data_IF_384120100444
#
_entry.id   IF_384120100444
#
_cell.length_a   1.000
_cell.length_b   1.000
_cell.length_c   1.000
_cell.angle_alpha   90.00
_cell.angle_beta   90.00
_cell.angle_gamma   90.00
#
_symmetry.space_group_name_H-M   'P 1'
#
loop_
_entity.id
_entity.type
_entity.pdbx_description
1 polymer ?
#
# COMPACT_ATOMS: atom_id res chain seq x y z
N UNK A 1 2.18 -25.80 -25.79
CA UNK A 1 1.81 -24.36 -25.40
C UNK A 1 2.74 -23.75 -26.58
N UNK A 2 1.98 -22.74 -27.66
CA UNK A 2 2.32 -21.62 -28.36
C UNK A 2 3.84 -21.25 -27.32
N UNK A 3 4.65 -20.80 -27.84
CA UNK A 3 5.82 -19.73 -26.94
C UNK A 3 4.85 -18.12 -26.46
N UNK A 4 4.24 -17.80 -26.87
CA UNK A 4 3.48 -16.29 -26.24
C UNK A 4 2.52 -16.96 -25.91
N UNK A 5 1.82 -18.29 -25.48
CA UNK A 5 0.98 -18.73 -24.27
C UNK A 5 1.77 -18.53 -23.29
N UNK A 6 2.49 -19.25 -23.26
CA UNK A 6 3.99 -19.73 -21.73
C UNK A 6 4.09 -18.34 -21.51
N UNK A 7 4.66 -17.12 -22.50
CA UNK A 7 4.83 -15.93 -21.83
C UNK A 7 3.80 -15.31 -21.28
N UNK A 8 2.40 -15.04 -21.87
CA UNK A 8 1.64 -14.72 -21.59
C UNK A 8 1.02 -15.21 -19.60
N UNK A 9 1.24 -16.54 -19.61
CA UNK A 9 0.94 -17.17 -18.53
C UNK A 9 2.12 -16.92 -17.11
N UNK A 10 3.24 -16.51 -17.75
CA UNK A 10 4.57 -16.06 -16.90
C UNK A 10 3.98 -14.92 -16.47
N UNK A 11 3.82 -13.78 -17.47
CA UNK A 11 3.68 -12.58 -16.99
C UNK A 11 2.48 -12.22 -15.98
N UNK A 12 1.14 -13.20 -16.32
CA UNK A 12 0.12 -13.50 -15.23
C UNK A 12 0.62 -13.81 -13.73
N UNK A 13 1.22 -14.68 -13.80
CA UNK A 13 1.88 -15.94 -12.32
C UNK A 13 2.75 -14.30 -11.59
N UNK A 14 3.71 -13.90 -12.35
CA UNK A 14 4.34 -12.83 -11.81
C UNK A 14 3.77 -11.70 -11.02
N UNK A 15 2.64 -11.00 -12.30
CA UNK A 15 2.04 -10.01 -11.61
C UNK A 15 1.13 -10.20 -10.47
N UNK A 16 0.81 -11.92 -10.45
CA UNK A 16 0.37 -12.07 -8.81
C UNK A 16 0.95 -12.37 -8.05
N UNK A 17 2.27 -11.74 -8.13
CA UNK A 17 3.40 -11.70 -6.70
C UNK A 17 3.64 -13.37 -6.55
N UNK A 18 3.30 -14.56 -7.42
CA UNK A 18 3.95 -16.25 -7.23
C UNK A 18 5.06 -16.22 -7.12
N UNK A 19 6.09 -16.66 -6.27
CA UNK A 19 7.43 -17.34 -6.31
C UNK A 19 7.48 -17.70 -7.31
N UNK A 20 8.89 -17.15 -7.90
CA UNK A 20 9.13 -17.94 -9.34
C UNK A 20 10.02 -19.19 -8.87
N UNK A 21 10.33 -19.86 -7.88
CA UNK A 21 10.59 -21.17 -7.80
C UNK A 21 8.58 -22.03 -7.86
N UNK A 22 7.62 -21.64 -7.72
CA UNK A 22 6.39 -22.44 -7.81
C UNK A 22 6.14 -21.73 -9.30
N UNK A 23 6.64 -21.05 -10.24
CA UNK A 23 6.46 -20.60 -11.67
C UNK A 23 7.27 -21.38 -12.51
N UNK A 24 8.71 -21.85 -11.84
CA UNK A 24 9.20 -22.94 -12.76
C UNK A 24 8.99 -24.13 -12.56
N UNK A 25 8.51 -24.44 -11.39
CA UNK A 25 8.05 -26.17 -10.78
C UNK A 25 6.94 -25.91 -12.06
N UNK A 26 5.89 -25.34 -12.31
CA UNK A 26 4.73 -25.17 -13.21
C UNK A 26 5.25 -25.39 -14.49
N UNK A 27 6.33 -24.77 -14.84
CA UNK A 27 6.67 -24.87 -16.24
C UNK A 27 7.65 -26.37 -16.57
N UNK A 28 7.97 -26.62 -15.54
CA UNK A 28 8.90 -28.01 -15.73
C UNK A 28 7.23 -29.14 -15.85
N UNK A 29 6.71 -29.14 -14.88
CA UNK A 29 5.19 -29.53 -15.52
C UNK A 29 4.19 -29.58 -16.22
N UNK A 30 4.30 -28.64 -16.59
CA UNK A 30 3.45 -28.64 -18.12
C UNK A 30 3.97 -28.63 -19.37
N UNK A 31 4.88 -28.08 -19.15
CA UNK A 31 5.48 -27.53 -20.73
C UNK A 31 6.75 -29.10 -20.85
N UNK A 32 7.17 -29.68 -19.74
CA UNK A 32 8.37 -30.57 -19.65
C UNK A 32 9.91 -30.02 -19.77
N UNK A 33 9.84 -28.62 -19.75
CA UNK A 33 11.04 -27.80 -19.63
C UNK A 33 11.55 -28.41 -18.66
N UNK A 34 13.08 -28.45 -18.84
CA UNK A 34 14.33 -28.50 -17.55
C UNK A 34 14.26 -27.62 -16.89
N UNK A 35 14.70 -28.06 -15.38
CA UNK A 35 14.40 -26.43 -14.59
C UNK A 35 15.36 -25.26 -14.55
N UNK A 36 16.96 -25.24 -15.50
CA UNK A 36 17.33 -24.42 -15.61
C UNK A 36 16.67 -23.96 -17.35
N UNK A 37 16.29 -24.46 -17.80
CA UNK A 37 16.18 -24.13 -19.19
C UNK A 37 14.52 -22.89 -18.20
N UNK A 38 13.66 -23.71 -17.65
CA UNK A 38 12.92 -22.98 -17.40
C UNK A 38 12.75 -21.81 -16.55
N UNK A 39 13.50 -21.60 -15.54
CA UNK A 39 14.43 -20.63 -14.68
C UNK A 39 14.85 -19.37 -15.81
N UNK A 40 15.49 -19.72 -16.93
CA UNK A 40 16.20 -18.59 -17.64
C UNK A 40 15.06 -18.11 -18.71
N UNK A 41 14.21 -18.79 -18.81
CA UNK A 41 12.88 -18.67 -19.22
C UNK A 41 12.32 -17.30 -18.76
N UNK A 42 11.82 -17.83 -17.44
CA UNK A 42 11.12 -16.89 -16.70
C UNK A 42 11.91 -15.69 -16.26
N UNK A 43 13.26 -15.82 -15.72
CA UNK A 43 13.82 -14.44 -15.64
C UNK A 43 14.22 -13.75 -16.81
N UNK A 44 14.13 -14.13 -17.84
CA UNK A 44 13.89 -13.25 -19.62
C UNK A 44 13.04 -12.82 -19.77
N UNK A 45 12.11 -13.53 -19.65
CA UNK A 45 10.29 -12.72 -19.23
C UNK A 45 10.41 -11.95 -18.46
N UNK A 46 10.99 -11.94 -17.19
CA UNK A 46 10.68 -10.68 -16.16
C UNK A 46 11.54 -9.74 -16.83
N UNK A 47 12.27 -10.14 -16.78
CA UNK A 47 13.28 -8.76 -17.41
C UNK A 47 12.82 -7.72 -18.15
N UNK A 48 12.16 -8.85 -19.63
CA UNK A 48 11.58 -8.12 -20.70
C UNK A 48 10.23 -7.69 -20.46
N UNK A 49 10.02 -7.90 -19.63
CA UNK A 49 8.34 -7.75 -19.21
C UNK A 49 8.15 -6.75 -18.07
N UNK A 50 9.34 -6.38 -17.04
CA UNK A 50 9.35 -5.86 -15.90
C UNK A 50 8.10 -4.50 -15.47
N UNK A 51 8.38 -3.61 -16.79
CA UNK A 51 7.10 -2.28 -16.95
C UNK A 51 5.63 -2.49 -16.98
N UNK A 52 5.71 -4.26 -17.40
CA UNK A 52 4.22 -4.70 -18.27
C UNK A 52 3.40 -5.64 -16.91
N UNK A 53 4.65 -5.66 -16.24
CA UNK A 53 4.16 -7.07 -14.77
C UNK A 53 3.83 -5.22 -13.40
N UNK A 54 4.73 -4.47 -13.84
CA UNK A 54 4.59 -3.70 -12.76
C UNK A 54 2.91 -2.73 -12.98
N UNK A 55 3.12 -2.34 -14.26
CA UNK A 55 1.92 -1.80 -14.46
C UNK A 55 0.51 -2.60 -14.02
N UNK A 56 0.82 -4.05 -14.06
CA UNK A 56 -0.66 -4.99 -13.65
C UNK A 56 -0.51 -5.25 -12.05
N UNK A 57 0.67 -4.72 -11.28
CA UNK A 57 0.24 -4.96 -9.78
C UNK A 57 0.09 -3.47 -9.20
N UNK A 58 0.12 -2.27 -9.58
CA UNK A 58 -0.44 -1.07 -9.85
C UNK A 58 -1.55 -1.03 -9.04
N UNK A 59 -2.37 -1.39 -9.88
CA UNK A 59 -3.85 -1.01 -9.25
C UNK A 59 -4.34 -1.47 -7.91
N UNK A 60 -4.18 -2.98 -7.91
CA UNK A 60 -3.90 -3.30 -6.20
C UNK A 60 -3.28 -2.79 -5.23
N UNK A 61 -1.97 -2.32 -5.46
CA UNK A 61 -0.87 -1.40 -4.71
C UNK A 61 -1.64 0.40 -4.43
N UNK A 62 -2.13 0.83 -5.49
CA UNK A 62 -2.93 1.96 -5.39
C UNK A 62 -4.24 1.55 -4.60
N UNK A 63 -4.89 0.75 -4.69
CA UNK A 63 -6.19 0.50 -3.57
C UNK A 63 -5.76 0.17 -2.41
N UNK A 64 -4.69 -0.88 -1.91
CA UNK A 64 -4.15 -0.92 -0.65
C UNK A 64 -3.76 0.42 0.00
N UNK A 65 -2.75 1.40 -0.75
CA UNK A 65 -2.18 2.21 -0.92
C UNK A 65 -3.56 3.46 0.12
N UNK A 66 -4.59 3.71 -0.91
CA UNK A 66 -5.82 4.38 -0.97
C UNK A 66 -6.74 4.02 0.48
N UNK A 67 -6.44 2.88 0.96
CA UNK A 67 -7.11 1.73 1.98
C UNK A 67 -6.57 2.53 3.06
N UNK A 68 -5.12 2.35 3.27
CA UNK A 68 -4.23 2.91 4.35
C UNK A 68 -4.52 4.08 4.37
N UNK A 69 -4.09 5.13 3.59
CA UNK A 69 -4.72 6.14 3.48
C UNK A 69 -5.68 6.84 4.37
N UNK A 70 -6.89 6.23 3.82
CA UNK A 70 -8.30 6.80 4.34
C UNK A 70 -8.32 6.04 5.70
N UNK A 71 -7.80 4.89 5.95
CA UNK A 71 -7.71 4.35 7.54
C UNK A 71 -7.04 5.48 8.54
N UNK A 72 -6.17 6.22 7.98
CA UNK A 72 -4.83 6.57 9.11
C UNK A 72 -5.93 8.40 8.88
N UNK A 73 -6.65 9.06 8.18
CA UNK A 73 -7.22 10.12 8.11
C UNK A 73 -7.93 9.26 9.11
N UNK A 74 -9.10 8.44 9.34
CA UNK A 74 -10.16 8.16 10.05
C UNK A 74 -9.67 8.11 11.56
N UNK A 75 -8.24 7.70 11.49
CA UNK A 75 -7.68 7.29 13.13
C UNK A 75 -7.23 8.80 13.49
N UNK A 76 -6.88 9.91 12.57
CA UNK A 76 -6.32 11.39 12.84
C UNK A 76 -8.35 11.90 14.01
N UNK A 77 -8.31 11.81 12.66
CA UNK A 77 -10.30 12.03 13.02
C UNK A 77 -10.84 11.78 14.59
N UNK A 78 -10.69 10.13 14.61
CA UNK A 78 -10.89 9.84 16.07
C UNK A 78 -10.30 9.91 17.21
N UNK A 79 -8.90 10.11 17.14
CA UNK A 79 -8.25 11.02 18.13
C UNK A 79 -8.59 11.83 18.29
N UNK A 80 -8.67 12.83 17.26
CA UNK A 80 -9.23 14.77 17.47
C UNK A 80 -10.39 14.43 17.62
N UNK A 81 -11.05 13.49 17.92
CA UNK A 81 -12.70 14.26 17.80
C UNK A 81 -13.35 14.69 19.25
N UNK A 82 -12.64 13.60 20.09
CA UNK A 82 -13.06 13.83 22.25
C UNK A 82 -12.38 15.29 22.19
N UNK A 83 -11.38 15.89 21.60
CA UNK A 83 -10.71 17.14 21.84
C UNK A 83 -11.16 18.08 20.95
N UNK A 84 -11.86 17.82 20.01
CA UNK A 84 -12.41 19.32 19.42
C UNK A 84 -14.09 19.55 20.47
N UNK A 85 -14.55 18.08 20.71
CA UNK A 85 -16.07 18.04 21.05
C UNK A 85 -16.07 18.70 22.71
N UNK A 86 -14.69 18.67 23.22
CA UNK A 86 -14.35 19.62 24.27
C UNK A 86 -14.40 21.21 24.35
N UNK A 87 -13.80 21.82 23.61
CA UNK A 87 -13.64 23.10 22.88
C UNK A 87 -15.03 23.63 21.99
N UNK A 88 -15.46 22.59 20.93
CA UNK A 88 -16.67 22.98 20.24
C UNK A 88 -17.88 22.33 20.49
N UNK A 89 -19.02 23.29 21.57
CA UNK A 89 -20.27 22.19 21.57
C UNK A 89 -21.10 23.35 22.64
N UNK A 90 -21.75 23.35 22.93
CA UNK A 90 -23.15 23.63 23.76
C UNK A 90 -22.20 23.87 25.73
N UNK A 91 -21.40 22.81 25.64
CA UNK A 91 -20.78 22.30 26.69
C UNK A 91 -19.34 22.67 26.71
N UNK A 92 -19.05 23.57 25.84
CA UNK A 92 -17.74 23.85 25.39
C UNK A 92 -16.90 24.34 26.76
N UNK A 93 -15.39 24.07 27.26
CA UNK A 93 -15.44 24.25 28.20
C UNK A 93 -14.34 25.97 27.51
N UNK A 94 -13.88 27.05 28.11
CA UNK A 94 -13.46 27.85 27.98
C UNK A 94 -12.19 27.46 27.67
N UNK A 95 -11.00 27.94 26.65
CA UNK A 95 -10.22 27.52 26.27
C UNK A 95 -8.97 28.24 26.95
N UNK A 96 -8.54 28.07 27.81
CA UNK A 96 -7.59 28.63 28.59
C UNK A 96 -6.31 27.55 28.84
N UNK A 97 -5.57 27.94 29.59
CA UNK A 97 -3.93 27.18 29.60
C UNK A 97 -4.14 26.14 30.92
N UNK A 98 -5.24 26.28 31.70
CA UNK A 98 -6.16 25.11 32.57
C UNK A 98 -6.91 24.14 31.72
N UNK A 99 -7.50 24.32 31.21
CA UNK A 99 -8.55 23.74 30.73
C UNK A 99 -7.66 22.97 29.23
N UNK A 100 -6.91 23.50 28.83
CA UNK A 100 -5.76 22.84 27.92
C UNK A 100 -4.98 22.16 28.11
N UNK A 101 -4.03 21.83 29.89
CA UNK A 101 -3.62 21.02 30.37
C UNK A 101 -4.48 19.92 30.82
N UNK A 102 -5.45 20.15 31.22
CA UNK A 102 -6.49 19.03 31.66
C UNK A 102 -6.86 18.47 30.47
N UNK A 103 -7.47 18.58 29.47
CA UNK A 103 -7.59 17.85 28.88
C UNK A 103 -6.30 17.23 28.02
N UNK A 104 -5.21 17.70 27.90
CA UNK A 104 -4.06 17.16 27.26
C UNK A 104 -3.44 15.77 28.41
N UNK A 105 -3.71 16.15 29.55
CA UNK A 105 -3.81 15.18 30.68
C UNK A 105 -5.17 13.70 30.85
N UNK A 106 -5.99 14.15 30.49
CA UNK A 106 -6.86 13.39 30.29
C UNK A 106 -7.59 12.67 29.47
N UNK A 107 -7.24 12.96 27.90
CA UNK A 107 -7.38 12.93 26.41
C UNK A 107 -5.88 12.24 26.16
N UNK A 108 -4.57 12.99 26.73
CA UNK A 108 -3.39 12.66 26.19
C UNK A 108 -3.29 10.85 25.50
N UNK A 109 -3.41 10.13 25.86
CA UNK A 109 -3.15 9.25 25.72
C UNK A 109 -4.05 8.62 24.53
N UNK A 110 -5.53 9.00 25.08
CA UNK A 110 -6.52 8.69 23.64
C UNK A 110 -6.56 9.62 22.57
N UNK A 111 -5.93 10.79 22.61
CA UNK A 111 -5.48 11.64 21.59
C UNK A 111 -3.90 11.20 20.78
N UNK A 112 -2.56 10.86 21.41
CA UNK A 112 -1.53 11.06 21.00
C UNK A 112 -1.73 9.85 19.88
N UNK A 113 -1.62 8.64 20.97
CA UNK A 113 -2.09 6.98 20.08
C UNK A 113 -2.31 7.17 18.59
N UNK A 114 -3.46 7.31 18.42
CA UNK A 114 -4.14 7.34 17.28
C UNK A 114 -3.98 8.45 16.25
N UNK A 115 -3.71 9.38 16.92
CA UNK A 115 -2.88 10.64 15.61
C UNK A 115 -1.76 10.19 15.27
N UNK A 116 -0.74 10.05 16.05
CA UNK A 116 0.38 9.80 15.48
C UNK A 116 0.51 8.21 14.87
N UNK A 117 -0.16 7.50 15.32
CA UNK A 117 -0.65 5.87 14.39
C UNK A 117 -1.06 6.50 13.17
N UNK A 118 -1.91 7.31 12.92
CA UNK A 118 -2.34 7.88 11.66
C UNK A 118 -1.57 8.38 10.79
N UNK A 119 -1.00 8.97 11.55
CA UNK A 119 -0.29 9.90 11.00
C UNK A 119 1.04 9.18 10.03
N UNK A 120 1.58 8.66 10.53
CA UNK A 120 2.62 7.15 10.42
C UNK A 120 1.79 6.46 9.18
N UNK A 121 0.73 6.14 9.22
CA UNK A 121 -0.32 5.69 8.15
C UNK A 121 -0.15 6.65 6.74
N UNK A 122 -0.42 7.96 6.69
CA UNK A 122 -0.51 8.42 6.02
C UNK A 122 0.62 9.09 5.21
N UNK A 123 1.94 9.39 6.21
CA UNK A 123 3.19 9.70 5.49
C UNK A 123 3.65 8.36 4.83
N UNK A 124 3.44 7.24 5.83
CA UNK A 124 3.60 5.82 4.56
C UNK A 124 3.24 5.38 3.16
N UNK A 125 1.97 5.43 3.46
CA UNK A 125 1.22 5.57 2.41
C UNK A 125 1.28 6.55 0.89
N UNK A 126 1.89 7.88 1.47
CA UNK A 126 2.44 9.00 -0.01
C UNK A 126 4.05 8.63 0.47
N UNK A 127 4.78 7.98 0.75
CA UNK A 127 6.65 7.49 0.52
C UNK A 127 6.07 6.60 -0.50
N UNK A 128 5.69 5.25 -0.12
CA UNK A 128 5.08 4.33 -0.73
C UNK A 128 4.63 4.36 -2.38
N UNK A 129 3.72 5.15 -2.59
CA UNK A 129 3.45 5.73 -3.52
C UNK A 129 4.19 6.54 -4.26
N UNK A 130 4.96 6.75 -3.89
CA UNK A 130 6.25 8.21 -4.93
C UNK A 130 6.42 7.69 -5.74
N UNK A 131 6.79 6.42 -6.71
CA UNK A 131 6.83 6.21 -7.74
C UNK A 131 5.38 5.82 -8.67
N UNK A 132 4.75 5.73 -8.21
CA UNK A 132 3.01 6.20 -8.27
C UNK A 132 2.86 7.21 -9.18
N UNK A 133 2.91 8.11 -8.34
CA UNK A 133 2.96 9.49 -8.30
C UNK A 133 4.18 10.21 -9.63
N UNK A 134 5.27 9.77 -9.12
CA UNK A 134 5.95 10.32 -10.50
C UNK A 134 5.84 10.02 -11.72
N UNK A 135 5.04 8.51 -12.15
CA UNK A 135 4.67 8.00 -13.36
C UNK A 135 3.43 8.82 -13.62
N UNK A 136 2.45 9.04 -13.23
CA UNK A 136 1.24 9.74 -12.99
C UNK A 136 1.51 11.39 -13.50
N UNK A 137 2.02 12.20 -12.73
CA UNK A 137 2.86 13.56 -13.13
C UNK A 137 3.65 13.68 -14.32
N UNK A 138 4.47 13.16 -14.91
CA UNK A 138 5.42 12.05 -16.20
C UNK A 138 4.06 12.43 -17.05
N UNK A 139 3.17 11.77 -17.22
CA UNK A 139 1.83 11.39 -17.95
C UNK A 139 1.23 12.59 -18.53
N UNK A 140 1.27 13.99 -17.97
CA UNK A 140 0.56 14.58 -17.23
C UNK A 140 1.28 16.23 -18.53
#
# INVERSE_FOLDING_TARGET
MEKAETEAWIIEQLAKNAPESDIVLRLTQKAGLYWPDAEALVREVAARNAVKIERKQMPLLVTLALLIFSSGIGLIVYGMSPFLMMFTGERAMPLNGATLMMALFQLGAQFFWPTITGAGMVFGSLIGMRRVWSNFLNDL
#
